data_IF_891803086044
#
_entry.id   IF_891803086044
#
_cell.length_a   1.000
_cell.length_b   1.000
_cell.length_c   1.000
_cell.angle_alpha   90.00
_cell.angle_beta   90.00
_cell.angle_gamma   90.00
#
_symmetry.space_group_name_H-M   'P 1'
#
loop_
_entity.id
_entity.type
_entity.pdbx_description
1 polymer ?
#
# COMPACT_ATOMS: atom_id res chain seq x y z
N UNK A 1 24.93 2.85 9.55
CA UNK A 1 23.94 3.22 10.39
C UNK A 1 23.06 2.47 11.10
N UNK A 2 22.95 1.96 12.61
CA UNK A 2 21.97 1.08 13.42
C UNK A 2 20.58 1.73 13.67
N UNK A 3 19.78 1.23 13.59
CA UNK A 3 18.02 1.93 13.80
C UNK A 3 17.93 3.18 12.52
N UNK A 4 18.37 3.21 11.45
CA UNK A 4 17.86 4.20 10.91
C UNK A 4 16.64 4.11 10.16
N UNK A 5 15.61 4.35 10.25
CA UNK A 5 14.02 4.55 9.81
C UNK A 5 13.97 4.82 8.35
N UNK A 6 12.78 4.15 7.52
CA UNK A 6 12.51 4.71 6.35
C UNK A 6 11.38 5.80 6.35
N UNK A 7 11.77 7.16 5.74
CA UNK A 7 11.33 8.24 6.26
C UNK A 7 10.46 8.58 5.00
N UNK A 8 11.37 8.30 4.06
CA UNK A 8 10.12 8.88 2.64
C UNK A 8 10.42 7.46 1.58
N UNK A 9 9.46 7.38 0.76
CA UNK A 9 9.37 6.53 -0.24
C UNK A 9 8.85 7.08 -2.00
N UNK A 10 9.25 7.18 -2.73
CA UNK A 10 8.97 7.55 -4.73
C UNK A 10 7.97 6.81 -4.93
N UNK A 11 6.62 7.01 -5.92
CA UNK A 11 6.36 6.49 -7.04
C UNK A 11 6.43 7.79 -7.73
N UNK A 12 6.42 7.01 -9.15
CA UNK A 12 6.24 7.80 -10.44
C UNK A 12 4.97 7.76 -11.04
N UNK A 13 4.07 9.17 -11.92
CA UNK A 13 2.84 9.11 -12.13
C UNK A 13 3.13 9.91 -13.80
N UNK A 14 2.23 9.56 -14.65
CA UNK A 14 2.50 10.02 -16.06
C UNK A 14 1.31 11.41 -16.11
N UNK A 15 0.67 11.53 -14.99
CA UNK A 15 -0.30 12.77 -14.55
C UNK A 15 -0.32 13.05 -13.16
N UNK A 16 0.43 14.37 -13.11
CA UNK A 16 0.43 14.43 -10.94
C UNK A 16 -1.03 14.56 -10.62
N UNK A 17 -1.82 15.59 -11.56
CA UNK A 17 -3.18 15.80 -10.64
C UNK A 17 -3.97 14.81 -10.54
N UNK A 18 -4.22 13.56 -11.22
CA UNK A 18 -4.74 12.42 -11.07
C UNK A 18 -4.23 11.60 -10.49
N UNK A 19 -2.94 11.74 -9.97
CA UNK A 19 -2.53 10.94 -8.92
C UNK A 19 -2.74 11.73 -7.58
N UNK A 20 -2.66 13.10 -7.58
CA UNK A 20 -3.00 13.58 -6.62
C UNK A 20 -4.04 13.58 -5.85
N UNK A 21 -5.26 13.54 -7.02
CA UNK A 21 -6.66 13.37 -6.65
C UNK A 21 -7.02 11.53 -6.21
N UNK A 22 -5.98 11.25 -6.65
CA UNK A 22 -6.17 9.53 -6.10
C UNK A 22 -5.74 9.32 -4.75
N UNK A 23 -4.35 9.31 -4.39
CA UNK A 23 -3.53 10.15 -3.25
C UNK A 23 -4.56 10.18 -2.03
N UNK A 24 -5.20 11.65 -2.30
CA UNK A 24 -6.00 12.01 -1.42
C UNK A 24 -7.37 11.29 -1.37
N UNK A 25 -8.23 10.86 -2.11
CA UNK A 25 -9.10 10.06 -1.93
C UNK A 25 -8.85 8.90 -0.76
N UNK A 26 -7.66 8.03 -0.86
CA UNK A 26 -7.31 7.32 -0.31
C UNK A 26 -7.44 7.67 1.48
N UNK A 27 -7.13 9.24 1.50
CA UNK A 27 -7.16 9.84 2.68
C UNK A 27 -5.64 10.41 3.20
N UNK A 28 -4.76 10.21 1.92
CA UNK A 28 -3.84 10.88 2.79
C UNK A 28 -3.65 11.87 2.37
N UNK A 29 -3.08 13.11 3.34
CA UNK A 29 -2.92 14.46 3.59
C UNK A 29 -1.58 14.78 2.57
N UNK A 30 -2.07 15.81 1.70
CA UNK A 30 -1.09 16.81 1.10
C UNK A 30 -0.17 17.65 2.33
N UNK A 31 1.09 17.26 1.97
CA UNK A 31 2.36 18.25 2.61
C UNK A 31 2.37 19.03 2.04
N UNK A 32 2.94 18.71 0.14
CA UNK A 32 3.32 19.97 -0.24
C UNK A 32 3.38 19.98 -1.77
N UNK A 33 3.36 20.75 -2.23
CA UNK A 33 3.18 20.44 -4.30
C UNK A 33 3.95 21.59 -4.53
N UNK A 34 5.04 21.46 -5.36
CA UNK A 34 6.35 21.99 -5.85
C UNK A 34 5.96 21.72 -7.08
N UNK A 35 5.01 22.92 -7.92
CA UNK A 35 4.93 22.93 -8.96
C UNK A 35 6.17 22.65 -10.12
N UNK A 36 6.84 23.49 -9.90
CA UNK A 36 8.19 23.76 -11.07
C UNK A 36 8.80 22.65 -11.02
N UNK A 37 8.21 21.20 -10.11
CA UNK A 37 9.58 20.24 -10.35
C UNK A 37 8.61 18.91 -10.36
N UNK A 38 7.29 19.23 -10.55
CA UNK A 38 5.94 18.16 -11.02
C UNK A 38 6.11 16.93 -10.29
N UNK A 39 6.34 17.45 -8.48
CA UNK A 39 5.96 16.42 -7.52
C UNK A 39 5.55 16.70 -6.18
N UNK A 40 4.39 16.02 -5.91
CA UNK A 40 3.55 15.91 -4.90
C UNK A 40 4.03 15.37 -3.71
N UNK A 41 4.17 16.01 -2.22
CA UNK A 41 4.53 14.76 -1.15
C UNK A 41 3.37 14.90 -0.01
N UNK A 42 2.95 13.62 0.41
CA UNK A 42 2.22 13.54 1.69
C UNK A 42 2.75 12.90 2.46
N UNK A 43 1.77 13.20 3.59
CA UNK A 43 2.25 12.63 5.12
C UNK A 43 1.37 11.05 5.20
N UNK A 44 2.35 10.24 5.45
CA UNK A 44 1.67 8.76 6.06
C UNK A 44 1.83 8.66 7.11
N UNK A 45 1.12 7.89 7.71
CA UNK A 45 0.61 7.96 9.57
C UNK A 45 0.00 9.39 9.79
N UNK A 46 0.36 9.20 10.80
CA UNK A 46 -0.24 10.67 11.44
C UNK A 46 0.75 12.21 11.12
N UNK A 47 -0.28 12.53 10.33
CA UNK A 47 0.31 13.86 9.78
C UNK A 47 0.83 14.80 10.80
N UNK A 48 0.43 14.88 11.98
CA UNK A 48 0.85 16.03 13.20
C UNK A 48 2.75 15.85 13.88
N UNK A 49 2.55 14.27 13.47
CA UNK A 49 4.12 13.54 13.91
C UNK A 49 4.68 13.85 12.70
N UNK A 50 4.63 14.10 11.43
CA UNK A 50 5.36 14.25 10.28
C UNK A 50 6.29 12.55 10.30
N UNK A 51 6.12 11.41 10.40
CA UNK A 51 7.13 10.81 10.60
C UNK A 51 7.22 10.05 9.44
N UNK A 52 6.35 10.13 7.98
CA UNK A 52 6.85 9.25 6.79
C UNK A 52 5.98 10.27 5.69
N UNK A 53 6.87 10.22 4.55
CA UNK A 53 6.20 10.99 3.56
C UNK A 53 6.47 9.66 2.21
N UNK A 54 5.26 10.34 1.69
CA UNK A 54 5.04 9.43 0.34
C UNK A 54 5.40 10.50 -0.72
N UNK A 55 6.71 10.40 -1.55
CA UNK A 55 6.91 11.46 -3.16
C UNK A 55 5.96 10.98 -3.96
N UNK A 56 5.05 11.66 -4.89
CA UNK A 56 4.64 11.29 -6.40
C UNK A 56 5.25 12.37 -7.43
N UNK A 57 6.13 11.64 -8.54
CA UNK A 57 6.93 12.30 -9.53
C UNK A 57 6.57 12.30 -10.50
N UNK A 58 5.80 13.38 -11.15
CA UNK A 58 5.52 13.40 -12.68
C UNK A 58 6.39 13.19 -13.35
N UNK A 59 6.96 12.38 -14.61
CA UNK A 59 7.54 11.64 -15.34
C UNK A 59 6.93 11.78 -16.87
N UNK A 60 8.11 11.33 -17.75
CA UNK A 60 7.20 11.75 -19.15
C UNK A 60 6.57 9.71 -19.37
N UNK A 61 5.38 9.52 -20.46
CA UNK A 61 5.49 8.52 -20.41
C UNK A 61 6.64 6.81 -20.47
N UNK A 62 7.50 7.63 -21.00
CA UNK A 62 8.52 6.46 -21.69
C UNK A 62 9.45 6.63 -20.43
N UNK A 63 9.77 7.32 -19.48
CA UNK A 63 10.24 6.84 -18.09
C UNK A 63 9.38 6.38 -17.00
N UNK A 64 8.41 6.19 -17.35
CA UNK A 64 7.66 5.31 -16.57
C UNK A 64 7.87 4.27 -16.04
N UNK A 65 8.11 3.80 -14.71
CA UNK A 65 8.65 2.36 -14.01
C UNK A 65 7.37 2.04 -13.22
N UNK A 66 6.89 1.10 -13.33
CA UNK A 66 5.89 0.96 -12.26
C UNK A 66 6.95 0.67 -10.70
N UNK A 67 6.37 1.12 -9.39
CA UNK A 67 6.99 0.75 -8.13
C UNK A 67 5.77 -0.05 -7.27
N UNK A 68 6.09 -0.34 -6.15
CA UNK A 68 5.37 -1.25 -5.39
C UNK A 68 5.72 -0.34 -3.80
N UNK A 69 4.96 -0.32 -2.77
CA UNK A 69 4.82 -0.48 -1.60
C UNK A 69 3.93 -0.36 -0.48
N UNK A 70 3.75 -0.52 0.40
CA UNK A 70 2.74 -1.54 1.38
C UNK A 70 2.50 -0.09 2.17
N UNK A 71 0.92 0.21 2.56
CA UNK A 71 0.54 0.98 3.83
C UNK A 71 0.61 0.07 4.94
N UNK A 72 1.31 0.10 6.53
CA UNK A 72 1.25 -0.60 7.38
C UNK A 72 -0.57 -0.34 8.28
N UNK A 73 -1.00 -0.99 8.25
CA UNK A 73 -2.29 -0.63 9.30
C UNK A 73 -2.70 -1.64 10.02
N UNK A 74 -3.62 -1.30 10.82
CA UNK A 74 -4.54 -2.72 11.90
C UNK A 74 -5.12 -3.90 11.31
N UNK A 75 -4.84 -5.08 11.72
CA UNK A 75 -6.31 -6.14 11.16
C UNK A 75 -7.68 -5.43 11.28
N UNK A 76 -7.59 -4.81 11.84
CA UNK A 76 -9.36 -3.91 12.08
C UNK A 76 -9.46 -3.23 10.91
N UNK A 77 -8.35 -2.38 10.55
CA UNK A 77 -8.93 -1.62 9.61
C UNK A 77 -8.38 -2.44 7.94
N UNK A 78 -7.92 -3.50 7.90
CA UNK A 78 -7.43 -4.32 7.00
C UNK A 78 -8.53 -5.04 6.43
N UNK A 79 -9.57 -5.14 7.51
CA UNK A 79 -11.00 -5.91 7.26
C UNK A 79 -11.68 -4.80 6.97
N UNK A 80 -11.79 -3.35 6.82
CA UNK A 80 -12.59 -2.91 6.19
C UNK A 80 -11.88 -2.55 4.65
N UNK A 81 -10.64 -2.32 4.13
CA UNK A 81 -10.33 -2.31 3.08
C UNK A 81 -11.32 -2.58 1.67
N UNK A 82 -11.64 -3.86 1.60
CA UNK A 82 -12.79 -4.27 0.13
C UNK A 82 -13.90 -2.94 0.50
N UNK A 83 -14.53 -2.86 1.25
CA UNK A 83 -15.40 -1.74 1.23
C UNK A 83 -15.25 -0.38 1.11
N UNK A 84 -13.90 0.10 1.43
CA UNK A 84 -13.14 1.14 1.75
C UNK A 84 -13.22 1.77 0.27
N UNK A 85 -12.20 0.96 -0.37
CA UNK A 85 -11.65 0.72 -2.23
C UNK A 85 -12.87 0.82 -2.70
N UNK A 86 -13.97 -0.44 -2.93
CA UNK A 86 -15.20 -0.78 -3.63
C UNK A 86 -16.25 0.65 -3.47
N UNK A 87 -15.97 1.66 -2.79
CA UNK A 87 -16.67 2.51 -2.71
C UNK A 87 -16.19 4.04 -3.22
N UNK A 88 -14.86 4.18 -3.65
CA UNK A 88 -14.42 4.57 -4.48
C UNK A 88 -13.85 3.76 -5.54
N UNK A 89 -14.26 3.25 -6.10
CA UNK A 89 -14.07 2.53 -7.42
C UNK A 89 -12.96 1.94 -7.58
N UNK A 90 -12.30 1.46 -6.99
CA UNK A 90 -11.09 0.88 -6.99
C UNK A 90 -10.90 -0.48 -6.46
N UNK A 91 -10.68 -1.13 -7.51
CA UNK A 91 -10.83 -2.72 -7.91
C UNK A 91 -9.37 -2.95 -6.95
N UNK A 92 -9.48 -4.12 -5.76
CA UNK A 92 -8.86 -4.81 -5.38
C UNK A 92 -8.02 -6.33 -6.63
N UNK A 93 -6.71 -6.38 -6.50
CA UNK A 93 -5.72 -7.11 -7.46
C UNK A 93 -5.76 -8.74 -6.78
N UNK A 94 -5.68 -9.29 -7.44
CA UNK A 94 -6.02 -11.06 -7.44
C UNK A 94 -4.25 -11.07 -6.93
N UNK A 95 -3.24 -11.60 -6.28
CA UNK A 95 -1.80 -11.87 -5.76
C UNK A 95 -1.47 -13.28 -6.12
N UNK A 96 -0.36 -13.63 -5.97
CA UNK A 96 0.59 -15.05 -6.38
C UNK A 96 -0.65 -16.00 -6.74
N UNK A 97 -1.56 -15.79 -7.59
CA UNK A 97 -2.52 -16.83 -7.92
C UNK A 97 -3.60 -16.99 -6.92
N UNK A 98 -3.93 -16.38 -5.94
CA UNK A 98 -5.10 -16.39 -5.28
C UNK A 98 -5.87 -15.07 -5.23
N UNK A 99 -7.42 -15.46 -5.53
CA UNK A 99 -8.26 -14.15 -6.11
C UNK A 99 -8.46 -13.24 -4.29
N UNK A 100 -8.65 -12.13 -4.28
CA UNK A 100 -9.04 -11.58 -4.16
C UNK A 100 -10.12 -11.29 -2.48
N UNK A 101 -10.88 -12.14 -2.65
CA UNK A 101 -11.85 -12.32 -1.69
C UNK A 101 -12.00 -12.07 -0.50
N UNK A 102 -10.53 -12.63 0.28
CA UNK A 102 -10.19 -12.29 1.67
C UNK A 102 -8.69 -11.74 1.39
N UNK A 103 -8.10 -11.56 2.49
CA UNK A 103 -6.36 -11.63 2.41
C UNK A 103 -5.87 -12.20 2.03
N UNK A 104 -4.68 -12.33 1.47
CA UNK A 104 -3.50 -12.97 1.32
C UNK A 104 -2.32 -12.66 2.57
N UNK A 105 -1.85 -13.72 3.19
CA UNK A 105 -0.97 -14.24 4.13
C UNK A 105 0.63 -14.48 3.71
N UNK A 106 1.54 -13.73 4.13
CA UNK A 106 2.87 -13.91 3.72
C UNK A 106 3.47 -14.89 5.11
N UNK A 107 2.88 -15.64 4.97
CA UNK A 107 3.26 -17.05 6.14
C UNK A 107 5.01 -16.84 6.71
N UNK A 108 5.84 -16.18 5.95
CA UNK A 108 7.22 -16.07 6.50
C UNK A 108 7.20 -14.49 7.35
N UNK A 109 6.55 -13.67 7.54
CA UNK A 109 6.52 -12.49 7.76
C UNK A 109 5.19 -12.62 8.93
N UNK A 110 4.25 -13.28 9.46
CA UNK A 110 3.18 -13.01 9.42
C UNK A 110 2.32 -11.79 9.37
N UNK A 111 2.10 -11.41 7.63
CA UNK A 111 1.67 -10.40 7.75
C UNK A 111 0.05 -10.49 6.35
N UNK A 112 -1.06 -10.46 7.10
CA UNK A 112 -2.33 -10.13 6.01
C UNK A 112 -2.02 -9.04 5.29
N UNK A 113 -2.46 -9.38 3.98
CA UNK A 113 -2.33 -8.18 3.02
C UNK A 113 -3.77 -7.76 1.91
N UNK A 114 -4.01 -6.63 1.59
CA UNK A 114 -4.83 -6.99 0.12
C UNK A 114 -3.92 -5.61 -1.10
N UNK A 115 -3.85 -6.21 -2.04
CA UNK A 115 -3.30 -5.74 -3.32
C UNK A 115 -3.81 -5.14 -3.95
N UNK A 116 -3.82 -3.75 -4.47
CA UNK A 116 -4.72 -2.64 -5.73
C UNK A 116 -3.71 -2.24 -6.08
N UNK A 117 -4.12 -1.01 -7.36
CA UNK A 117 -3.20 0.02 -7.95
C UNK A 117 -3.54 1.16 -7.94
N UNK A 118 -2.80 1.66 -8.48
CA UNK A 118 -2.54 3.64 -8.18
C UNK A 118 -3.62 3.43 -10.20
N UNK A 119 -3.67 4.87 -10.53
CA UNK A 119 -4.10 5.08 -11.70
C UNK A 119 -2.91 5.05 -13.13
N UNK A 120 -1.52 4.77 -12.61
CA UNK A 120 -0.23 4.66 -13.70
C UNK A 120 -0.01 3.22 -13.49
N UNK A 121 -0.66 2.15 -12.31
CA UNK A 121 -0.14 1.13 -11.98
C UNK A 121 0.71 0.55 -11.12
N UNK A 122 0.94 1.66 -10.50
CA UNK A 122 2.21 1.25 -9.10
C UNK A 122 1.38 0.12 -8.18
N UNK A 123 1.45 -0.63 -8.12
CA UNK A 123 1.25 -1.63 -7.38
C UNK A 123 1.51 -1.25 -5.46
N UNK A 124 -0.11 -0.97 -4.77
CA UNK A 124 0.19 -0.71 -3.53
C UNK A 124 -0.47 -1.90 -2.85
N UNK A 125 -0.69 -1.69 -1.51
CA UNK A 125 -1.00 -2.91 -0.35
C UNK A 125 -1.21 -2.22 0.67
N UNK A 126 -2.38 -2.65 1.45
CA UNK A 126 -2.40 -2.89 2.53
C UNK A 126 -1.90 -3.82 3.44
N UNK A 127 -1.22 -3.28 4.61
CA UNK A 127 -0.54 -4.77 5.12
C UNK A 127 -0.76 -4.52 6.68
N UNK A 128 -1.13 -5.29 7.38
CA UNK A 128 -1.21 -5.83 8.37
C UNK A 128 -0.35 -6.88 9.41
N UNK A 129 0.38 -6.98 9.59
CA UNK A 129 0.83 -7.58 10.90
C UNK A 129 0.01 -8.30 11.81
N UNK A 130 0.23 -9.53 11.68
CA UNK A 130 -0.51 -10.69 12.46
C UNK A 130 0.37 -11.19 13.72
N UNK A 131 -0.06 -11.42 15.04
CA UNK A 131 0.83 -11.98 16.04
C UNK A 131 1.27 -13.22 16.21
N UNK A 132 0.92 -14.34 15.38
CA UNK A 132 1.30 -15.09 15.32
C UNK A 132 2.67 -15.67 14.86
N UNK A 133 3.42 -16.87 15.23
CA UNK A 133 4.81 -17.23 14.53
C UNK A 133 4.83 -17.56 13.20
N UNK A 134 6.36 -17.25 12.67
CA UNK A 134 6.26 -17.18 11.28
C UNK A 134 6.31 -18.87 10.78
N UNK A 135 5.71 -19.10 9.90
CA UNK A 135 5.56 -20.57 9.52
C UNK A 135 6.19 -20.75 7.59
N UNK A 136 7.38 -20.37 7.42
CA UNK A 136 7.56 -19.64 6.02
C UNK A 136 7.63 -20.94 5.25
N UNK A 137 7.37 -22.07 5.39
CA UNK A 137 6.64 -23.58 4.31
C UNK A 137 5.57 -23.01 4.10
N UNK A 138 4.91 -22.47 4.40
CA UNK A 138 3.06 -22.32 3.61
C UNK A 138 3.17 -21.27 2.83
N UNK A 139 4.43 -20.49 2.49
CA UNK A 139 4.58 -19.48 1.37
C UNK A 139 3.34 -18.62 1.40
N UNK A 140 2.39 -18.47 0.80
CA UNK A 140 1.44 -17.59 0.62
C UNK A 140 0.25 -17.99 0.51
N UNK A 141 -0.91 -17.65 1.14
CA UNK A 141 -2.11 -18.79 1.50
C UNK A 141 -3.05 -17.41 1.64
N UNK A 142 -4.41 -17.71 1.81
CA UNK A 142 -5.52 -17.03 2.51
C UNK A 142 -5.69 -16.97 3.73
N UNK A 143 -6.00 -15.75 4.61
CA UNK A 143 -6.09 -15.23 5.59
C UNK A 143 -6.62 -16.80 6.57
N UNK A 144 -8.29 -17.02 6.12
CA UNK A 144 -8.78 -18.49 6.87
C UNK A 144 -8.47 -19.47 6.92
N UNK A 145 -6.91 -19.98 5.47
CA UNK A 145 -6.20 -21.08 5.55
C UNK A 145 -5.10 -20.92 6.45
N UNK A 146 -4.66 -19.61 6.75
CA UNK A 146 -3.55 -19.48 7.82
C UNK A 146 -3.98 -19.43 9.56
N UNK A 147 -5.18 -19.13 9.79
CA UNK A 147 -5.79 -19.28 10.89
C UNK A 147 -6.09 -20.47 11.31
N UNK A 148 -6.71 -21.97 10.47
CA UNK A 148 -6.33 -23.31 10.75
C UNK A 148 -5.27 -23.82 11.14
N UNK A 149 -4.31 -22.89 10.45
CA UNK A 149 -2.77 -23.49 11.09
C UNK A 149 -2.79 -23.64 12.48
N UNK A 150 -3.55 -22.64 13.16
CA UNK A 150 -3.02 -22.44 15.23
C UNK A 150 -4.55 -23.05 15.72
N UNK A 151 -5.72 -23.59 14.78
CA UNK A 151 -6.87 -24.33 15.58
C UNK A 151 -6.34 -25.81 15.33
#
# INVERSE_FOLDING_TARGET
>A
MKNAELYETHVKTVNLESAVAFYKSLGLELAYLLEERRVAFFYLGDSEKKQQMLGVWEVKEHEFVPSHFAFKVTVEQLRSVPQLLEAKGIALSPSFGLHASEPVVHAWMPAACYYFSDPDGNSLEYLALLDQEPKPELGVLHLSEWEKTFQ
#
